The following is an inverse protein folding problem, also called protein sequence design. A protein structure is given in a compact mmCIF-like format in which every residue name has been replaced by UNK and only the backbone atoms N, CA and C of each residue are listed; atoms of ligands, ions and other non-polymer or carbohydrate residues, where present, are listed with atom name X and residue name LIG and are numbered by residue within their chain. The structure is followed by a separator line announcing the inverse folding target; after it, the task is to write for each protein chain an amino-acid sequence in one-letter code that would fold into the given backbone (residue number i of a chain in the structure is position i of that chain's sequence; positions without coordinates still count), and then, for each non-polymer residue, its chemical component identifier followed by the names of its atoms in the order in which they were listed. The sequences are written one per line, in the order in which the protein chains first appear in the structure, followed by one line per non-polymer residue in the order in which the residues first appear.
data_IF_547009910359
#
_entry.id   IF_547009910359
#
_cell.length_a   1.000
_cell.length_b   1.000
_cell.length_c   1.000
_cell.angle_alpha   90.00
_cell.angle_beta   90.00
_cell.angle_gamma   90.00
#
_symmetry.space_group_name_H-M   'P 1'
#
loop_
_entity.id
_entity.type
_entity.pdbx_description
1 polymer ?
#
# COMPACT_ATOMS: atom_id res chain seq x y z
N UNK A 1 -1.08 16.66 6.05
CA UNK A 1 -1.93 15.58 7.21
C UNK A 1 -2.81 14.39 6.39
N UNK A 2 -2.24 13.31 6.62
CA UNK A 2 -3.13 12.02 5.96
C UNK A 2 -4.53 12.03 6.95
N UNK A 3 -5.72 12.27 6.48
CA UNK A 3 -6.94 12.26 6.80
C UNK A 3 -6.95 10.82 7.51
N UNK A 4 -7.31 10.18 8.57
CA UNK A 4 -7.11 9.24 9.30
C UNK A 4 -7.81 8.09 8.05
N UNK A 5 -9.14 8.36 7.78
CA UNK A 5 -9.99 7.69 6.62
C UNK A 5 -9.35 7.41 5.45
N UNK A 6 -8.52 8.26 4.71
CA UNK A 6 -7.77 7.84 3.22
C UNK A 6 -6.48 6.82 3.51
N UNK A 7 -5.58 6.89 4.98
CA UNK A 7 -4.89 6.51 5.14
C UNK A 7 -5.20 4.63 4.63
N UNK A 8 -6.78 4.68 5.81
CA UNK A 8 -6.79 3.16 6.27
C UNK A 8 -7.54 2.97 4.42
N UNK A 9 -8.09 3.56 3.95
CA UNK A 9 -8.30 2.47 2.39
C UNK A 9 -7.24 2.42 1.92
N UNK A 10 -6.16 3.28 1.81
CA UNK A 10 -4.77 3.09 0.96
C UNK A 10 -4.45 1.69 1.30
N UNK A 11 -4.62 1.32 2.79
CA UNK A 11 -3.54 0.34 3.20
C UNK A 11 -4.57 -0.86 2.71
N UNK A 12 -5.42 -0.83 3.59
CA UNK A 12 -6.71 -2.05 2.60
C UNK A 12 -6.33 -2.40 1.52
N UNK A 13 -6.39 -1.63 0.58
CA UNK A 13 -6.34 -1.78 -0.74
C UNK A 13 -4.42 -2.40 -1.44
N UNK A 14 -3.62 -1.34 -0.80
CA UNK A 14 -2.20 -2.35 -0.82
C UNK A 14 -2.39 -3.59 -0.54
N UNK A 15 -3.08 -3.81 0.37
CA UNK A 15 -2.98 -5.26 1.33
C UNK A 15 -3.60 -6.18 -0.07
N UNK A 16 -4.71 -6.20 -0.56
CA UNK A 16 -5.10 -6.82 -1.65
C UNK A 16 -4.44 -6.77 -2.92
N UNK A 17 -3.59 -5.97 -3.24
CA UNK A 17 -2.52 -5.76 -4.11
C UNK A 17 -1.77 -6.75 -3.82
N UNK A 18 -1.12 -6.80 -2.98
CA UNK A 18 0.05 -7.39 -2.25
C UNK A 18 -0.61 -9.27 -2.52
N UNK A 19 -1.68 -9.42 -1.56
CA UNK A 19 -1.92 -10.71 -1.70
C UNK A 19 -2.15 -11.13 -3.25
N UNK A 20 -2.83 -10.48 -3.81
CA UNK A 20 -2.76 -10.58 -5.43
C UNK A 20 -1.42 -11.08 -6.13
N UNK A 21 -0.23 -10.41 -5.70
CA UNK A 21 1.08 -10.84 -6.54
C UNK A 21 1.36 -12.13 -5.94
N UNK A 22 0.84 -12.77 -4.74
CA UNK A 22 1.03 -13.92 -4.46
C UNK A 22 2.05 -13.60 -3.03
N UNK A 23 1.97 -12.18 -2.44
CA UNK A 23 2.81 -12.46 -0.92
C UNK A 23 1.91 -12.76 -0.18
N UNK A 24 1.83 -12.63 1.13
CA UNK A 24 1.33 -13.69 2.31
C UNK A 24 1.34 -12.15 3.04
N UNK A 25 0.39 -11.60 3.56
CA UNK A 25 0.53 -10.42 5.00
C UNK A 25 0.73 -11.28 6.40
N UNK A 26 2.14 -10.54 6.83
CA UNK A 26 2.61 -11.40 8.01
C UNK A 26 2.08 -10.51 9.26
N UNK A 27 2.23 -9.04 8.94
CA UNK A 27 1.69 -7.93 10.40
C UNK A 27 1.43 -6.87 9.55
N UNK A 28 0.74 -6.01 10.23
CA UNK A 28 0.47 -4.44 9.69
C UNK A 28 0.67 -3.61 10.96
N UNK A 29 0.81 -2.22 11.00
CA UNK A 29 1.40 -1.45 11.86
C UNK A 29 2.58 -1.79 12.83
N UNK A 30 3.50 -2.43 12.37
CA UNK A 30 4.55 -3.19 12.69
C UNK A 30 5.74 -2.03 13.94
N UNK A 31 5.88 -2.34 14.39
CA UNK A 31 6.40 -1.29 15.38
C UNK A 31 8.14 -1.78 15.59
N UNK A 32 9.17 -1.21 15.13
CA UNK A 32 10.21 -1.51 15.49
C UNK A 32 10.84 -0.81 16.72
N UNK A 33 11.49 -2.05 17.97
CA UNK A 33 11.72 -1.74 19.00
C UNK A 33 12.86 -1.53 18.98
N UNK A 34 13.88 -0.58 20.34
CA UNK A 34 14.95 -0.53 20.35
C UNK A 34 15.59 0.05 21.75
N UNK A 35 16.18 -1.24 22.53
CA UNK A 35 16.07 -0.54 24.04
C UNK A 35 14.98 -0.01 24.80
N UNK A 36 14.29 -1.07 24.26
CA UNK A 36 12.26 -0.43 24.97
C UNK A 36 11.73 0.74 24.18
N UNK A 37 12.82 1.48 22.91
CA UNK A 37 11.95 2.62 22.38
C UNK A 37 11.34 2.74 21.11
N UNK A 38 10.55 2.65 20.70
CA UNK A 38 9.42 2.76 19.14
C UNK A 38 10.91 3.64 18.79
N UNK A 39 11.21 3.01 17.57
CA UNK A 39 12.11 3.95 16.79
C UNK A 39 11.75 4.17 15.46
N UNK A 40 10.50 3.14 14.85
CA UNK A 40 9.82 3.19 13.57
C UNK A 40 9.31 2.30 13.53
N UNK A 41 7.89 2.88 12.38
CA UNK A 41 6.92 1.88 12.11
C UNK A 41 6.78 1.63 10.83
N UNK A 42 6.19 0.22 10.45
CA UNK A 42 6.09 -0.12 8.93
C UNK A 42 4.43 -0.61 9.08
N UNK A 43 3.95 0.50 7.86
CA UNK A 43 2.61 -0.18 7.35
C UNK A 43 2.60 -1.48 7.26
N UNK A 44 2.72 -2.29 6.52
CA UNK A 44 3.06 -3.50 6.11
C UNK A 44 3.77 -4.30 6.50
N UNK A 45 4.27 -5.80 7.17
CA UNK A 45 5.11 -6.57 6.41
C UNK A 45 4.78 -7.72 5.88
N UNK A 46 5.55 -8.09 4.59
CA UNK A 46 4.55 -8.91 3.67
C UNK A 46 5.86 -9.82 3.30
N UNK A 47 5.15 -10.99 2.88
CA UNK A 47 6.36 -12.19 2.93
C UNK A 47 6.00 -12.72 1.02
N UNK A 48 7.03 -13.16 0.43
CA UNK A 48 6.92 -13.87 -0.53
C UNK A 48 8.00 -15.03 -0.97
N UNK A 49 7.60 -15.95 -1.85
CA UNK A 49 8.81 -16.79 -2.32
C UNK A 49 10.10 -16.62 -0.95
N UNK A 50 9.41 -17.03 0.44
CA UNK A 50 10.42 -16.61 1.24
C UNK A 50 11.23 -15.40 1.79
N UNK A 51 10.92 -14.38 1.30
CA UNK A 51 11.55 -13.08 1.40
C UNK A 51 10.52 -11.66 1.92
N UNK A 52 10.89 -11.33 3.21
CA UNK A 52 10.58 -10.62 3.39
C UNK A 52 10.35 -9.25 3.16
N UNK A 53 9.67 -7.83 3.51
CA UNK A 53 9.36 -6.84 2.32
C UNK A 53 8.67 -6.06 3.54
N UNK A 54 9.15 -5.07 4.00
CA UNK A 54 8.90 -3.85 4.38
C UNK A 54 8.05 -3.03 3.49
N UNK A 55 6.88 -2.70 3.60
CA UNK A 55 5.96 -2.00 2.51
C UNK A 55 5.74 -0.45 3.42
N UNK A 56 5.80 0.59 2.39
CA UNK A 56 5.40 1.61 3.15
C UNK A 56 4.07 1.77 2.26
N UNK A 57 3.00 2.86 2.47
CA UNK A 57 1.84 2.84 1.41
C UNK A 57 1.65 4.28 1.65
N UNK A 58 1.55 4.95 0.67
CA UNK A 58 1.13 6.43 -0.12
C UNK A 58 -0.14 6.36 -0.80
N UNK A 59 -1.27 6.62 0.05
CA UNK A 59 -2.38 7.09 -0.82
C UNK A 59 -2.29 7.87 -1.82
N UNK A 60 -1.43 9.08 -2.00
CA UNK A 60 -0.78 9.76 -3.22
C UNK A 60 0.32 9.28 -3.76
N UNK A 61 0.40 10.61 -4.40
CA UNK A 61 1.99 10.15 -5.22
C UNK A 61 3.06 9.78 -4.65
N UNK A 62 3.94 9.25 -5.13
CA UNK A 62 5.27 8.97 -4.49
C UNK A 62 6.35 10.26 -4.09
N UNK A 63 6.92 10.16 -3.50
CA UNK A 63 8.10 11.02 -3.01
C UNK A 63 9.26 10.70 -2.67
N UNK A 64 10.33 11.44 -2.78
CA UNK A 64 11.88 10.91 -2.29
C UNK A 64 11.57 10.99 -1.05
N UNK A 65 10.89 11.50 0.39
CA UNK A 65 10.83 11.17 1.10
C UNK A 65 10.09 9.90 1.52
N UNK A 66 9.01 9.90 0.82
CA UNK A 66 8.30 8.11 0.93
C UNK A 66 9.35 7.37 0.25
N UNK A 67 10.38 7.30 -0.80
CA UNK A 67 11.02 6.35 -1.33
C UNK A 67 12.24 5.83 0.25
N UNK A 68 12.65 7.11 0.80
CA UNK A 68 13.72 7.10 1.94
C UNK A 68 13.24 6.50 2.88
N UNK A 69 11.82 6.75 3.46
CA UNK A 69 11.19 6.37 4.85
C UNK A 69 10.92 4.87 4.51
N UNK A 70 10.77 4.36 3.45
CA UNK A 70 10.40 2.90 2.79
C UNK A 70 12.10 2.27 2.90
N UNK A 71 12.86 2.64 2.44
CA UNK A 71 14.57 2.48 2.85
C UNK A 71 14.87 2.19 4.06
N UNK A 72 14.73 3.12 4.87
CA UNK A 72 15.19 3.42 6.33
C UNK A 72 14.39 2.57 7.12
N UNK A 73 13.35 2.22 6.96
CA UNK A 73 12.50 1.50 8.00
C UNK A 73 12.64 0.29 7.74
N UNK A 74 12.93 -0.40 6.24
CA UNK A 74 12.86 -1.95 5.73
C UNK A 74 14.70 -2.05 6.36
N UNK A 75 15.44 -0.95 6.07
CA UNK A 75 16.62 -1.27 6.72
C UNK A 75 17.19 -1.66 8.32
N UNK A 76 16.09 -0.69 9.14
CA UNK A 76 15.88 -1.25 10.32
C UNK A 76 15.56 -2.12 10.65
N UNK A 77 14.69 -3.05 10.05
CA UNK A 77 13.78 -4.09 10.11
C UNK A 77 14.56 -5.68 9.72
N UNK A 78 15.55 -5.08 8.82
CA UNK A 78 16.38 -6.65 7.74
C UNK A 78 15.63 -6.54 6.87
N UNK A 79 14.38 -6.36 6.67
CA UNK A 79 13.51 -6.40 4.86
C UNK A 79 13.73 -5.89 3.95
N UNK A 80 13.39 -6.45 3.09
CA UNK A 80 13.22 -5.68 1.39
C UNK A 80 12.28 -4.25 1.73
N UNK A 81 12.92 -3.26 0.84
CA UNK A 81 12.05 -2.26 1.16
C UNK A 81 11.13 -2.18 -0.36
N UNK A 82 9.70 -1.89 -0.07
CA UNK A 82 9.02 -1.64 -1.20
C UNK A 82 7.41 -0.78 -1.15
N UNK A 83 7.31 0.20 -1.62
CA UNK A 83 6.84 1.85 -1.33
C UNK A 83 5.49 1.15 -2.41
N UNK A 84 4.31 0.93 -1.43
CA UNK A 84 2.58 1.06 -2.60
C UNK A 84 2.20 2.97 -2.28
N UNK A 85 2.14 3.15 -3.71
CA UNK A 85 2.01 4.72 -4.02
C UNK A 85 0.61 4.77 -4.95
N UNK A 86 -0.14 5.52 -5.30
CA UNK A 86 -0.75 6.18 -6.94
C UNK A 86 -0.09 5.99 -7.75
N UNK A 87 0.72 6.54 -8.21
CA UNK A 87 1.91 7.20 -9.36
C UNK A 87 2.97 7.35 -8.76
N UNK A 88 4.06 7.56 -9.25
CA UNK A 88 5.83 7.92 -9.48
C UNK A 88 5.90 8.25 -10.85
N UNK A 89 6.73 10.04 -10.42
CA UNK A 89 7.63 10.27 -11.77
C UNK A 89 8.93 9.62 -11.84
N UNK A 90 9.37 9.86 -13.21
CA UNK A 90 10.90 9.29 -13.19
C UNK A 90 11.72 9.89 -12.59
N UNK A 91 11.93 11.17 -11.89
CA UNK A 91 13.01 11.13 -11.11
C UNK A 91 13.00 10.24 -9.36
N UNK A 92 11.61 10.03 -8.75
CA UNK A 92 11.35 9.24 -7.97
C UNK A 92 11.47 8.01 -8.75
N UNK A 93 11.26 7.18 -9.56
CA UNK A 93 11.61 5.82 -10.04
C UNK A 93 13.58 5.59 -10.21
N UNK A 94 14.02 6.59 -10.26
CA UNK A 94 15.74 6.73 -10.45
C UNK A 94 16.39 6.96 -9.02
N UNK A 95 15.50 7.01 -8.34
CA UNK A 95 16.15 7.26 -7.06
C UNK A 95 15.92 6.23 -6.13
N UNK A 96 14.32 5.25 -6.31
CA UNK A 96 14.08 3.82 -5.63
C UNK A 96 15.29 3.38 -6.38
N UNK A 97 15.05 2.78 -7.93
CA UNK A 97 16.25 2.30 -8.27
C UNK A 97 17.66 2.45 -7.31
N UNK A 98 17.99 3.33 -6.94
CA UNK A 98 19.69 3.82 -6.26
C UNK A 98 19.32 3.12 -4.76
N UNK A 99 18.53 3.29 -4.69
CA UNK A 99 18.23 2.78 -2.79
C UNK A 99 17.35 1.57 -2.91
N UNK A 100 17.43 0.36 -4.30
CA UNK A 100 17.07 -0.95 -4.24
C UNK A 100 15.61 -0.85 -3.42
N UNK A 101 14.54 0.40 -3.72
CA UNK A 101 13.27 0.22 -3.25
C UNK A 101 12.45 -0.04 -4.45
N UNK A 102 11.28 -1.09 -4.08
CA UNK A 102 10.76 -1.64 -4.99
C UNK A 102 9.72 -0.63 -5.15
N UNK A 103 8.96 -0.02 -6.15
CA UNK A 103 7.69 0.57 -6.36
C UNK A 103 7.35 -0.22 -6.72
N UNK A 104 5.29 -0.46 -6.50
CA UNK A 104 4.10 -0.64 -7.04
C UNK A 104 3.43 0.32 -7.10
N UNK A 105 2.79 0.83 -8.21
CA UNK A 105 2.00 1.62 -8.11
C UNK A 105 0.25 1.18 -8.46
N UNK A 106 -0.67 1.49 -7.53
CA UNK A 106 -1.92 1.73 -7.43
C UNK A 106 -2.56 1.78 -9.17
N UNK A 107 -2.11 3.23 -9.82
CA UNK A 107 -2.44 3.49 -11.56
C UNK A 107 -2.61 2.04 -12.26
N UNK A 108 -1.29 1.45 -11.93
CA UNK A 108 -1.36 -0.03 -12.43
C UNK A 108 -2.90 -1.02 -12.48
N UNK A 109 -2.61 -1.05 -11.15
CA UNK A 109 -3.12 -1.75 -10.88
C UNK A 109 -5.51 -1.67 -10.86
N UNK A 110 -5.50 -0.38 -10.67
CA UNK A 110 -6.84 0.18 -11.28
C UNK A 110 -7.44 0.22 -12.87
N UNK A 111 -6.75 -0.91 -13.41
CA UNK A 111 -7.44 -1.56 -14.60
C UNK A 111 -8.57 -2.29 -14.61
N UNK A 112 -8.95 -2.55 -13.32
CA UNK A 112 -10.02 -3.65 -13.06
C UNK A 112 -11.01 -3.27 -12.80
N UNK A 113 -11.83 -2.00 -13.39
CA UNK A 113 -13.20 -1.41 -13.39
C UNK A 113 -12.99 -0.54 -14.26
N UNK A 114 -13.69 -0.83 -15.43
CA UNK A 114 -14.49 -0.01 -16.72
C UNK A 114 -14.96 0.93 -16.19
N UNK A 115 -15.49 2.38 -16.63
CA UNK A 115 -16.23 2.83 -16.00
C UNK A 115 -17.98 2.21 -15.92
N UNK A 116 -17.68 1.73 -16.79
CA UNK A 116 -19.25 1.09 -16.88
C UNK A 116 -19.32 -0.01 -15.70
N UNK A 117 -18.22 -1.09 -15.16
CA UNK A 117 -18.28 -2.38 -14.61
C UNK A 117 -18.69 -1.06 -12.78
N UNK A 118 -17.79 -0.57 -12.29
CA UNK A 118 -18.05 1.05 -11.51
C UNK A 118 -19.68 1.14 -11.60
N UNK A 119 -20.16 1.61 -12.46
CA UNK A 119 -22.03 1.88 -12.66
C UNK A 119 -22.70 0.85 -12.18
N UNK A 120 -22.28 -0.15 -12.78
CA UNK A 120 -22.82 -1.64 -12.40
C UNK A 120 -22.89 -1.83 -10.93
N UNK A 121 -21.96 -1.92 -10.35
CA UNK A 121 -21.62 -2.26 -9.02
C UNK A 121 -22.22 -1.02 -8.17
N UNK A 122 -21.80 0.14 -8.56
CA UNK A 122 -22.94 0.98 -7.84
C UNK A 122 -24.78 0.91 -7.48
N UNK A 123 -24.86 0.61 -9.23
CA UNK A 123 -26.45 0.61 -8.98
C UNK A 123 -26.72 -0.36 -8.73
N UNK A 124 -26.17 -1.72 -8.30
CA UNK A 124 -26.76 -2.99 -7.82
C UNK A 124 -26.57 -2.92 -6.46
N UNK A 125 -25.70 -2.14 -5.75
CA UNK A 125 -25.27 -2.18 -4.44
C UNK A 125 -26.56 -0.78 -3.87
N UNK A 126 -27.14 -0.29 -4.72
CA UNK A 126 -28.61 0.77 -4.58
C UNK A 126 -29.64 -0.30 -4.18
N UNK A 127 -29.71 -0.96 -5.58
CA UNK A 127 -30.98 -1.63 -5.65
C UNK A 127 -31.31 -2.69 -4.47
N UNK A 128 -29.61 -3.33 -4.45
CA UNK A 128 -30.23 -4.02 -3.52
C UNK A 128 -30.66 -3.55 -1.89
N UNK A 129 -29.84 -2.25 -1.40
CA UNK A 129 -30.24 -1.49 -0.41
C UNK A 129 -31.66 -0.81 -0.38
N UNK A 130 -32.46 -0.72 -1.41
CA UNK A 130 -33.51 -0.15 -1.98
C UNK A 130 -34.35 -1.73 -1.46
N UNK A 131 -34.29 -2.98 -2.00
CA UNK A 131 -34.81 -3.97 -1.35
C UNK A 131 -34.86 -4.35 -0.21
N UNK A 132 -33.56 -4.35 0.47
CA UNK A 132 -33.44 -5.00 1.92
C UNK A 132 -34.47 -3.80 2.62
N UNK A 133 -34.28 -2.31 2.27
CA UNK A 133 -34.78 -1.34 3.67
C UNK A 133 -36.12 -0.83 2.88
N UNK A 134 -36.52 -1.19 1.72
CA UNK A 134 -37.74 -0.76 1.12
C UNK A 134 -38.27 0.74 1.25
N UNK A 135 -38.21 1.77 0.03
CA UNK A 135 -38.45 3.14 0.11
C UNK A 135 -39.59 3.05 -0.71
#
# INVERSE_FOLDING_TARGET
MKTRKRGISAERIARRMLESKGFSIIETNYKINSKGENIAEIDIIAEKDGERYAVEVKSGKASLTSVRQAYANAKLAGYKPLLICKKSDDAIKEASKKLNVEIMEISEYYLLLEPEELESIVKKCMEDVMEEYGF
#
